data_IF_950517407627
#
_entry.id   IF_950517407627
#
_cell.length_a   1.000
_cell.length_b   1.000
_cell.length_c   1.000
_cell.angle_alpha   90.00
_cell.angle_beta   90.00
_cell.angle_gamma   90.00
#
_symmetry.space_group_name_H-M   'P 1'
#
loop_
_entity.id
_entity.type
_entity.pdbx_description
1 polymer ?
#
# COMPACT_ATOMS: atom_id res chain seq x y z
N UNK A 1 -7.90 7.98 2.89
CA UNK A 1 -8.13 8.67 1.72
C UNK A 1 -6.21 8.59 0.75
N UNK A 2 -6.40 7.90 -0.08
CA UNK A 2 -4.61 7.64 -0.91
C UNK A 2 -4.55 8.82 -1.41
N UNK A 3 -3.54 9.13 -1.06
CA UNK A 3 -2.70 10.31 -1.57
C UNK A 3 -2.33 10.14 -3.06
N UNK A 4 -2.10 11.52 -3.92
CA UNK A 4 -1.54 11.72 -5.23
C UNK A 4 -0.48 10.76 -5.47
N UNK A 5 -1.10 9.98 -6.49
CA UNK A 5 0.93 9.16 -7.08
C UNK A 5 0.50 9.53 -8.48
N UNK A 6 2.03 10.10 -9.08
CA UNK A 6 2.09 9.68 -10.67
C UNK A 6 0.68 10.09 -11.28
N UNK A 7 -0.41 11.04 -10.78
CA UNK A 7 -1.27 11.68 -10.67
C UNK A 7 -2.84 11.14 -10.64
N UNK A 8 -2.87 9.93 -10.40
CA UNK A 8 -3.90 8.93 -9.57
C UNK A 8 -3.66 9.05 -7.95
N UNK A 9 -5.18 9.03 -7.55
CA UNK A 9 -5.48 8.45 -6.23
C UNK A 9 -6.25 7.87 -6.46
N UNK A 10 -7.75 7.30 -6.32
CA UNK A 10 -8.58 6.06 -5.94
C UNK A 10 -8.70 5.36 -6.62
N UNK A 11 -8.07 5.19 -8.36
CA UNK A 11 -7.81 4.77 -9.38
C UNK A 11 -7.00 3.45 -9.46
N UNK A 12 -5.68 3.86 -8.41
CA UNK A 12 -4.19 2.83 -7.71
C UNK A 12 -5.25 1.73 -6.96
N UNK A 13 -6.60 1.87 -6.36
CA UNK A 13 -6.84 1.29 -5.49
C UNK A 13 -7.83 0.36 -6.29
N UNK A 14 -7.86 -1.25 -6.36
CA UNK A 14 -8.60 -2.22 -6.67
C UNK A 14 -9.41 -2.82 -5.83
N UNK A 15 -10.43 -2.87 -5.47
CA UNK A 15 -11.40 -3.17 -4.90
C UNK A 15 -12.39 -4.61 -5.51
N UNK A 16 -12.38 -5.42 -4.58
CA UNK A 16 -12.81 -6.67 -4.91
C UNK A 16 -14.88 -6.24 -5.51
N UNK A 17 -14.99 -6.59 -6.69
CA UNK A 17 -16.24 -6.62 -7.77
C UNK A 17 -17.70 -7.23 -6.63
N UNK A 18 -17.56 -7.99 -5.04
CA UNK A 18 -18.22 -8.81 -4.96
C UNK A 18 -17.73 -9.40 -3.93
N UNK A 19 -18.67 -10.29 -2.76
CA UNK A 19 -18.02 -10.91 -1.64
C UNK A 19 -18.11 -12.14 -2.47
N UNK A 20 -16.73 -12.88 -2.04
CA UNK A 20 -16.02 -14.51 -1.98
C UNK A 20 -14.54 -14.04 -1.97
N UNK A 21 -14.53 -15.92 -2.55
CA UNK A 21 -12.87 -15.83 -2.09
C UNK A 21 -12.19 -15.60 -3.33
N UNK A 22 -10.98 -14.64 -3.02
CA UNK A 22 -9.92 -14.35 -3.48
C UNK A 22 -8.77 -15.21 -4.02
N UNK A 23 -8.34 -15.22 -5.58
CA UNK A 23 -7.56 -15.61 -5.95
C UNK A 23 -6.44 -14.74 -6.85
N UNK A 24 -5.01 -14.16 -6.22
CA UNK A 24 -4.34 -13.78 -7.00
C UNK A 24 -4.01 -14.47 -8.18
N UNK A 25 -3.24 -13.85 -8.97
CA UNK A 25 -2.53 -14.10 -10.68
C UNK A 25 -1.24 -13.23 -10.48
N UNK A 26 -0.98 -12.73 -9.60
CA UNK A 26 0.43 -11.41 -9.99
C UNK A 26 0.68 -11.35 -8.41
N UNK A 27 1.96 -10.72 -8.50
CA UNK A 27 2.81 -10.47 -6.97
C UNK A 27 2.70 -9.49 -7.14
N UNK A 28 3.34 -8.92 -5.91
CA UNK A 28 3.79 -7.24 -5.92
C UNK A 28 5.29 -7.31 -6.56
N UNK A 29 5.40 -6.23 -7.16
CA UNK A 29 6.74 -6.19 -7.84
C UNK A 29 6.38 -6.24 -9.84
N UNK A 30 4.98 -7.09 -9.93
CA UNK A 30 5.17 -7.42 -11.12
C UNK A 30 4.43 -6.13 -12.04
N UNK A 31 4.71 -5.62 -13.15
CA UNK A 31 4.31 -4.94 -14.22
C UNK A 31 2.88 -5.09 -14.46
N UNK A 32 1.84 -4.68 -14.92
CA UNK A 32 0.62 -4.71 -15.13
C UNK A 32 -0.05 -3.14 -16.47
N UNK A 33 -0.88 -3.63 -16.92
CA UNK A 33 -1.07 -2.74 -17.97
C UNK A 33 -2.92 -2.52 -17.73
N UNK A 34 -3.45 -1.24 -17.89
CA UNK A 34 -4.39 -0.41 -17.50
C UNK A 34 -5.94 -2.04 -17.92
N UNK A 35 -6.51 -2.55 -17.16
CA UNK A 35 -7.63 -3.51 -17.78
C UNK A 35 -7.13 -4.99 -17.92
N UNK A 36 -6.23 -4.75 -17.35
CA UNK A 36 -5.41 -6.41 -17.35
C UNK A 36 -6.02 -7.06 -15.95
N UNK A 37 -6.21 -8.90 -16.28
CA UNK A 37 -6.33 -9.27 -14.98
C UNK A 37 -5.22 -9.46 -13.89
N UNK A 38 -5.46 -9.05 -13.01
CA UNK A 38 -4.74 -9.30 -11.53
C UNK A 38 -5.11 -10.35 -10.59
N UNK A 39 -6.04 -10.77 -11.10
CA UNK A 39 -6.85 -12.16 -9.99
C UNK A 39 -8.16 -12.25 -10.17
N UNK A 40 -8.79 -13.14 -9.49
CA UNK A 40 -10.42 -13.14 -9.39
C UNK A 40 -11.05 -13.48 -7.91
N UNK A 41 -12.22 -13.04 -8.07
CA UNK A 41 -13.38 -13.14 -6.83
C UNK A 41 -14.20 -14.44 -7.01
N UNK A 42 -13.93 -15.55 -6.89
CA UNK A 42 -14.37 -16.83 -7.28
C UNK A 42 -14.01 -17.00 -8.98
N UNK A 43 -14.99 -16.48 -9.37
CA UNK A 43 -15.09 -16.56 -11.15
C UNK A 43 -14.68 -15.21 -11.52
N UNK A 44 -15.04 -13.98 -11.10
CA UNK A 44 -15.17 -12.93 -11.58
C UNK A 44 -13.90 -12.03 -11.64
N UNK A 45 -13.41 -11.78 -12.75
CA UNK A 45 -12.55 -11.05 -13.00
C UNK A 45 -12.12 -9.86 -12.51
N UNK A 46 -10.66 -9.71 -11.60
CA UNK A 46 -10.58 -8.47 -11.02
C UNK A 46 -9.33 -7.78 -11.95
N UNK A 47 -9.65 -6.53 -12.49
CA UNK A 47 -8.36 -5.62 -13.48
C UNK A 47 -7.97 -4.71 -12.87
N UNK A 48 -7.00 -4.44 -13.15
CA UNK A 48 -6.21 -3.28 -13.09
C UNK A 48 -6.88 -1.72 -13.43
N UNK A 49 -7.25 -0.72 -12.98
CA UNK A 49 -7.48 -0.09 -13.57
C UNK A 49 -6.91 0.95 -13.99
N UNK A 50 -5.42 1.12 -14.06
CA UNK A 50 -4.24 1.65 -14.48
C UNK A 50 -3.25 1.25 -14.77
N UNK A 51 -2.14 1.49 -15.98
CA UNK A 51 -0.50 0.73 -15.88
C UNK A 51 0.09 1.19 -14.63
N UNK A 52 0.86 0.23 -14.60
CA UNK A 52 2.02 0.37 -13.46
C UNK A 52 2.38 -0.40 -12.63
N UNK A 53 3.19 -0.66 -11.89
CA UNK A 53 3.82 -1.53 -10.69
C UNK A 53 2.55 -2.02 -9.50
N UNK A 54 2.43 -3.69 -9.52
CA UNK A 54 1.48 -3.73 -8.60
C UNK A 54 2.50 -3.51 -7.39
N UNK A 55 2.32 -3.10 -6.02
CA UNK A 55 2.67 -2.76 -4.91
C UNK A 55 1.96 -3.21 -3.84
N UNK A 56 0.86 -4.10 -4.21
CA UNK A 56 0.21 -4.38 -2.79
C UNK A 56 -0.73 -5.57 -3.41
N UNK A 57 -0.87 -6.56 -3.16
CA UNK A 57 -2.24 -7.76 -3.51
C UNK A 57 -2.51 -8.05 -2.31
N UNK A 58 -3.39 -8.62 -1.92
CA UNK A 58 -3.85 -9.65 -0.80
C UNK A 58 -3.93 -10.90 -1.54
N UNK A 59 -3.22 -11.59 -0.20
CA UNK A 59 -2.93 -13.19 -0.35
C UNK A 59 -4.13 -13.64 -1.23
N UNK A 60 -3.80 -14.71 -2.21
CA UNK A 60 -4.83 -16.14 -2.64
C UNK A 60 -5.19 -16.96 -1.27
N UNK A 61 -6.67 -16.76 -1.08
CA UNK A 61 -7.02 -18.27 -0.47
C UNK A 61 -8.24 -17.09 0.51
N UNK A 62 -8.70 -15.98 0.57
CA UNK A 62 -8.86 -15.19 1.38
C UNK A 62 -10.05 -14.96 1.23
N UNK A 63 -11.30 -15.29 2.42
CA UNK A 63 -13.26 -14.34 1.53
C UNK A 63 -13.00 -12.98 2.27
N UNK A 64 -13.78 -12.30 0.91
CA UNK A 64 -13.64 -11.00 1.08
C UNK A 64 -15.21 -10.47 1.13
N UNK A 65 -15.19 -9.46 1.82
CA UNK A 65 -16.40 -8.74 0.97
C UNK A 65 -16.83 -7.84 0.10
N UNK A 66 -17.43 -7.48 -0.40
CA UNK A 66 -18.21 -6.84 -1.70
C UNK A 66 -17.14 -5.52 -1.45
N UNK A 67 -16.47 -4.77 -2.35
CA UNK A 67 -15.72 -3.25 -2.29
C UNK A 67 -14.47 -3.75 -1.45
N UNK A 68 -14.08 -4.93 -1.00
CA UNK A 68 -13.21 -5.30 -0.29
C UNK A 68 -11.73 -4.83 -1.12
N UNK A 69 -10.52 -4.27 -0.10
CA UNK A 69 -9.63 -3.36 -0.87
C UNK A 69 -8.76 -4.91 -1.40
N UNK A 70 -8.45 -5.35 -2.58
CA UNK A 70 -7.60 -6.28 -2.58
C UNK A 70 -6.44 -5.26 -3.25
N UNK A 71 -5.86 -5.01 -4.07
CA UNK A 71 -4.62 -4.66 -4.24
C UNK A 71 -4.33 -2.82 -4.40
N UNK A 72 -2.91 -2.44 -5.06
CA UNK A 72 -2.63 -1.05 -5.02
C UNK A 72 -1.79 -1.32 -6.10
N UNK A 73 -2.00 -0.46 -6.85
CA UNK A 73 -1.09 -0.22 -8.75
C UNK A 73 -0.33 1.13 -8.08
N UNK A 74 0.60 1.60 -8.23
CA UNK A 74 1.51 2.46 -8.38
C UNK A 74 1.94 3.09 -9.71
N UNK A 75 1.39 4.28 -10.31
CA UNK A 75 1.68 4.62 -11.75
C UNK A 75 3.02 5.67 -12.32
N UNK A 76 4.22 5.47 -11.08
CA UNK A 76 5.32 5.77 -11.25
C UNK A 76 6.36 4.87 -12.09
N UNK A 77 5.82 3.63 -11.97
CA UNK A 77 6.57 2.85 -12.45
C UNK A 77 7.47 2.12 -12.32
N UNK A 78 7.88 2.12 -10.83
CA UNK A 78 9.34 2.25 -9.77
C UNK A 78 9.47 1.69 -9.19
N UNK A 79 10.00 0.25 -9.64
CA UNK A 79 10.24 -1.00 -8.94
C UNK A 79 10.43 -1.10 -7.21
N UNK A 80 11.87 -0.41 -7.32
CA UNK A 80 12.60 0.37 -5.95
C UNK A 80 11.86 0.63 -4.75
N UNK A 81 10.30 1.41 -5.50
CA UNK A 81 9.63 1.68 -4.45
C UNK A 81 8.65 0.88 -3.44
N UNK A 82 8.45 -0.38 -4.12
CA UNK A 82 8.54 -1.78 -3.70
C UNK A 82 8.41 -2.37 -2.43
N UNK A 83 9.96 -2.08 -2.40
CA UNK A 83 10.94 -2.18 -1.38
C UNK A 83 11.88 -1.38 -0.51
N UNK A 84 11.47 -0.13 -0.84
CA UNK A 84 11.83 1.18 -0.28
C UNK A 84 10.71 1.35 1.06
N UNK A 85 11.11 2.37 2.12
CA UNK A 85 10.32 2.70 3.12
C UNK A 85 9.54 3.81 2.36
N UNK A 86 8.24 3.60 2.54
CA UNK A 86 7.38 5.61 1.87
C UNK A 86 7.36 6.80 2.95
N UNK A 87 7.76 7.98 2.11
CA UNK A 87 7.96 9.15 2.73
C UNK A 87 6.99 9.58 3.88
N UNK A 88 5.57 8.32 3.66
CA UNK A 88 4.67 8.81 4.69
C UNK A 88 5.37 7.94 5.80
N UNK A 89 5.66 6.99 5.97
CA UNK A 89 6.45 5.89 7.16
C UNK A 89 7.68 6.79 7.58
N UNK A 90 8.06 7.22 6.74
CA UNK A 90 9.69 8.22 6.93
C UNK A 90 9.11 9.29 7.79
N UNK A 91 8.13 9.92 7.78
CA UNK A 91 7.47 11.07 8.06
C UNK A 91 7.18 11.00 9.98
N UNK A 92 6.40 9.92 10.12
CA UNK A 92 5.82 9.73 11.11
C UNK A 92 7.26 8.76 11.97
N UNK A 93 8.00 8.12 11.41
CA UNK A 93 9.37 7.74 12.05
C UNK A 93 9.93 9.08 12.79
N UNK A 94 10.03 9.88 11.87
CA UNK A 94 11.01 10.69 11.86
C UNK A 94 10.19 11.69 13.12
N UNK A 95 9.30 12.37 13.26
CA UNK A 95 8.46 12.93 14.16
C UNK A 95 8.56 11.96 15.50
N UNK A 96 8.12 10.57 15.80
CA UNK A 96 8.59 9.69 16.92
C UNK A 96 9.82 10.18 17.46
N UNK A 97 10.97 9.91 16.20
CA UNK A 97 12.24 10.14 16.98
C UNK A 97 12.66 10.79 17.09
N UNK A 98 12.41 12.41 16.84
CA UNK A 98 12.37 13.80 17.14
C UNK A 98 11.56 13.55 18.60
N UNK A 99 10.34 13.42 18.64
CA UNK A 99 10.22 13.54 20.22
C UNK A 99 10.90 12.80 21.33
N UNK A 100 11.02 11.71 20.84
CA UNK A 100 11.82 10.76 22.19
C UNK A 100 13.39 11.23 22.49
N UNK A 101 14.08 12.23 21.32
CA UNK A 101 15.01 12.63 21.37
C UNK A 101 14.66 14.03 22.51
N UNK A 102 14.08 14.48 22.02
CA UNK A 102 13.75 16.44 23.26
C UNK A 102 13.44 15.63 24.18
N UNK A 103 12.71 14.87 24.72
CA UNK A 103 12.26 14.55 25.69
C UNK A 103 13.57 13.62 26.84
N UNK A 104 14.25 12.95 25.86
CA UNK A 104 15.67 12.59 26.84
C UNK A 104 16.66 14.25 27.01
N UNK A 105 16.81 14.58 26.22
CA UNK A 105 17.46 15.98 26.15
C UNK A 105 16.81 16.96 27.75
N UNK A 106 15.63 17.12 27.24
CA UNK A 106 14.54 18.10 28.40
C UNK A 106 15.51 17.13 29.73
N UNK A 107 14.99 15.72 29.82
CA UNK A 107 15.01 14.91 31.25
C UNK A 107 16.99 15.20 31.60
N UNK A 108 17.51 14.87 30.39
CA UNK A 108 18.74 15.44 31.04
C UNK A 108 19.43 16.92 31.49
N UNK A 109 18.86 17.66 30.93
CA UNK A 109 19.13 19.22 31.42
C UNK A 109 18.43 19.47 32.56
N UNK A 110 17.72 18.67 33.14
CA UNK A 110 16.88 19.18 34.46
C UNK A 110 17.45 18.56 35.47
N UNK A 111 18.38 17.58 35.48
CA UNK A 111 19.86 17.57 36.03
C UNK A 111 19.16 15.96 37.35
N UNK A 112 17.20 15.64 36.97
CA UNK A 112 17.00 14.66 37.83
C UNK A 112 17.16 12.97 37.00
N UNK A 113 18.40 12.55 37.16
CA UNK A 113 18.94 11.65 37.65
C UNK A 113 17.59 10.67 38.36
N UNK A 114 16.67 9.99 37.76
CA UNK A 114 15.69 9.18 38.85
C UNK A 114 17.06 7.70 38.60
#
# INVERSE_FOLDING_TARGET
IPGNVGGYTHERVIHSPKAGLFTAKRHIGDSVQANEVIGYVDEEPVRAKITGILRGILKSGLIVSDHFKLADVDARCEESHCYSISDKSLAVGGGVLEAVTAWDYERNLDGNNL
#
